data_IF_401131294582
#
_entry.id   IF_401131294582
#
_cell.length_a   1.000
_cell.length_b   1.000
_cell.length_c   1.000
_cell.angle_alpha   90.00
_cell.angle_beta   90.00
_cell.angle_gamma   90.00
#
_symmetry.space_group_name_H-M   'P 1'
#
loop_
_entity.id
_entity.type
_entity.pdbx_description
1 polymer ?
#
# COMPACT_ATOMS: atom_id res chain seq x y z
N UNK A 1 -5.11 -23.63 -1.69
CA UNK A 1 -3.88 -23.80 -2.62
C UNK A 1 -5.26 -25.15 -4.06
N UNK A 2 -5.34 -26.28 -3.23
CA UNK A 2 -5.81 -26.92 -4.26
C UNK A 2 -6.85 -26.52 -5.80
N UNK A 3 -7.60 -25.92 -5.47
CA UNK A 3 -8.48 -25.21 -6.55
C UNK A 3 -7.92 -24.70 -7.68
N UNK A 4 -6.43 -23.92 -7.54
CA UNK A 4 -5.53 -23.36 -8.61
C UNK A 4 -5.17 -24.47 -9.66
N UNK A 5 -5.12 -23.74 -10.73
CA UNK A 5 -4.16 -24.42 -11.60
C UNK A 5 -2.99 -25.20 -11.25
N UNK A 6 -2.54 -26.17 -11.81
CA UNK A 6 -1.25 -26.87 -11.16
C UNK A 6 -0.41 -25.56 -11.85
N UNK A 7 -0.47 -25.48 -12.58
CA UNK A 7 1.02 -24.11 -13.20
C UNK A 7 1.31 -23.07 -11.89
N UNK A 8 0.07 -22.39 -11.47
CA UNK A 8 -0.26 -21.61 -10.34
C UNK A 8 0.44 -22.26 -9.29
N UNK A 9 -0.21 -23.31 -8.58
CA UNK A 9 0.18 -24.39 -7.75
C UNK A 9 1.89 -24.46 -7.68
N UNK A 10 2.62 -24.63 -8.64
CA UNK A 10 3.98 -25.08 -9.15
C UNK A 10 4.85 -23.74 -8.75
N UNK A 11 4.16 -22.99 -9.54
CA UNK A 11 5.49 -21.68 -9.13
C UNK A 11 5.38 -20.87 -8.06
N UNK A 12 3.92 -20.99 -7.49
CA UNK A 12 3.70 -20.14 -5.90
C UNK A 12 4.17 -20.91 -4.72
N UNK A 13 4.71 -22.21 -5.06
CA UNK A 13 5.29 -23.07 -3.96
C UNK A 13 6.85 -22.88 -4.25
N UNK A 14 7.00 -22.78 -5.32
CA UNK A 14 8.66 -22.50 -6.12
C UNK A 14 9.58 -21.09 -5.37
N UNK A 15 8.55 -19.94 -5.63
CA UNK A 15 9.01 -18.84 -5.12
C UNK A 15 8.19 -18.52 -3.91
N UNK A 16 7.48 -18.40 -3.46
CA UNK A 16 6.72 -17.89 -2.03
C UNK A 16 6.38 -19.18 -1.00
N UNK A 17 6.60 -20.31 -1.18
CA UNK A 17 6.24 -21.57 -0.39
C UNK A 17 5.31 -21.47 0.23
N UNK A 18 4.83 -21.60 1.39
CA UNK A 18 3.58 -22.28 1.49
C UNK A 18 2.39 -20.48 1.53
N UNK A 19 1.18 -20.77 1.22
CA UNK A 19 0.30 -19.32 1.67
C UNK A 19 0.34 -19.11 2.79
N UNK A 20 -0.15 -17.66 2.84
CA UNK A 20 -0.44 -16.81 4.01
C UNK A 20 -1.96 -17.14 4.30
N UNK A 21 -1.81 -16.66 5.89
CA UNK A 21 -3.50 -17.10 6.47
C UNK A 21 -4.40 -16.29 5.62
N UNK A 22 -3.92 -15.47 5.56
CA UNK A 22 -4.45 -13.82 4.54
C UNK A 22 -5.14 -14.59 3.40
N UNK A 23 -4.16 -15.08 2.44
CA UNK A 23 -4.52 -15.57 1.12
C UNK A 23 -5.31 -17.38 1.53
N UNK A 24 -4.91 -18.05 2.60
CA UNK A 24 -5.55 -19.29 2.68
C UNK A 24 -6.85 -18.79 2.96
N UNK A 25 -7.05 -17.80 3.77
CA UNK A 25 -8.67 -17.88 4.22
C UNK A 25 -9.64 -17.21 2.85
N UNK A 26 -8.90 -15.93 2.00
CA UNK A 26 -9.18 -15.28 1.47
C UNK A 26 -10.14 -16.06 -0.19
N UNK A 27 -8.68 -16.94 -0.31
CA UNK A 27 -9.48 -17.94 -1.93
C UNK A 27 -10.23 -18.39 -2.39
N UNK A 28 -11.26 -19.39 -0.70
CA UNK A 28 -12.12 -19.97 -0.95
C UNK A 28 -13.25 -18.81 -1.54
N UNK A 29 -13.48 -17.82 -0.67
CA UNK A 29 -14.65 -16.57 -0.56
C UNK A 29 -14.31 -16.11 -1.77
N UNK A 30 -13.24 -15.57 -2.64
CA UNK A 30 -13.21 -15.05 -3.99
C UNK A 30 -13.09 -16.00 -4.92
N UNK A 31 -12.74 -17.18 -5.46
CA UNK A 31 -12.81 -18.15 -5.96
C UNK A 31 -14.95 -18.38 -6.63
N UNK A 32 -15.31 -18.51 -4.57
CA UNK A 32 -17.07 -18.91 -5.00
C UNK A 32 -17.49 -17.69 -5.41
N UNK A 33 -17.28 -16.53 -5.88
CA UNK A 33 -17.59 -14.79 -6.71
C UNK A 33 -18.08 -14.33 -5.66
N UNK A 34 -17.64 -14.53 -4.06
CA UNK A 34 -18.04 -13.66 -2.93
C UNK A 34 -17.22 -12.10 -3.09
N UNK A 35 -18.23 -11.19 -2.89
CA UNK A 35 -17.27 -9.65 -2.79
C UNK A 35 -16.90 -9.96 -1.40
N UNK A 36 -15.36 -9.65 -1.10
CA UNK A 36 -14.76 -10.25 -0.04
C UNK A 36 -13.86 -8.37 0.47
N UNK A 37 -14.14 -8.45 1.88
CA UNK A 37 -13.31 -7.57 2.61
C UNK A 37 -12.32 -8.51 3.07
N UNK A 38 -10.80 -8.09 2.71
CA UNK A 38 -10.20 -8.63 3.47
C UNK A 38 -9.06 -7.64 4.37
N UNK A 39 -8.88 -8.21 5.79
CA UNK A 39 -8.45 -6.96 6.58
C UNK A 39 -6.98 -7.99 6.57
N UNK A 40 -5.50 -7.76 6.79
CA UNK A 40 -4.54 -8.39 7.38
C UNK A 40 -3.80 -7.67 7.20
N UNK A 41 -2.67 -7.59 8.14
CA UNK A 41 -1.18 -7.11 8.26
C UNK A 41 -0.88 -6.74 7.05
N UNK A 42 -0.43 -5.42 6.82
CA UNK A 42 1.27 -5.27 5.85
C UNK A 42 2.38 -6.49 5.92
N UNK A 43 2.95 -7.16 4.23
CA UNK A 43 3.25 -7.91 4.36
C UNK A 43 2.87 -9.57 4.56
N UNK A 44 1.75 -9.75 4.26
CA UNK A 44 0.57 -10.41 4.89
C UNK A 44 0.21 -11.12 3.16
N UNK A 45 0.37 -10.76 1.80
CA UNK A 45 0.30 -10.94 0.82
C UNK A 45 -1.47 -10.79 0.08
N UNK A 46 -1.47 -9.77 0.77
CA UNK A 46 -3.30 -9.47 0.84
C UNK A 46 -3.46 -9.31 -1.07
N UNK A 47 -2.55 -8.63 -1.81
CA UNK A 47 -2.15 -7.94 -3.16
C UNK A 47 -2.51 -8.95 -3.68
N UNK A 48 -1.62 -10.17 -3.92
CA UNK A 48 -1.34 -11.36 -4.24
C UNK A 48 -2.39 -11.87 -3.95
N UNK A 49 -3.24 -12.28 -2.94
CA UNK A 49 -4.34 -12.84 -2.74
C UNK A 49 -5.77 -12.93 -3.71
N UNK A 50 -5.65 -11.38 -3.90
CA UNK A 50 -6.30 -10.92 -4.94
C UNK A 50 -6.31 -11.41 -6.00
N UNK A 51 -5.23 -11.10 -6.91
CA UNK A 51 -4.47 -11.25 -8.08
C UNK A 51 -4.50 -12.09 -8.49
N UNK A 52 -3.72 -13.32 -7.59
CA UNK A 52 -3.79 -14.43 -7.83
C UNK A 52 -4.82 -15.52 -8.47
N UNK A 53 -6.32 -15.07 -7.73
CA UNK A 53 -7.29 -15.51 -7.71
C UNK A 53 -8.17 -15.28 -9.42
N UNK A 54 -7.49 -14.35 -9.64
CA UNK A 54 -7.79 -13.36 -10.70
C UNK A 54 -7.22 -13.76 -11.90
N UNK A 55 -5.57 -13.92 -11.84
CA UNK A 55 -4.80 -14.24 -13.02
C UNK A 55 -5.17 -15.97 -13.78
N UNK A 56 -5.57 -16.50 -12.04
CA UNK A 56 -5.95 -17.89 -12.63
C UNK A 56 -6.67 -18.21 -13.04
N UNK A 57 -8.01 -17.89 -12.84
CA UNK A 57 -9.47 -17.81 -13.55
C UNK A 57 -8.88 -17.55 -15.16
N UNK A 58 -8.61 -16.30 -15.13
CA UNK A 58 -8.39 -15.21 -16.34
C UNK A 58 -7.81 -15.86 -17.33
N UNK A 59 -6.19 -16.91 -16.59
CA UNK A 59 -5.32 -17.53 -17.89
C UNK A 59 -6.10 -19.31 -18.09
N UNK A 60 -7.21 -19.34 -17.56
CA UNK A 60 -7.74 -20.91 -17.88
C UNK A 60 -8.93 -19.90 -19.08
N UNK A 61 -9.39 -19.06 -19.12
CA UNK A 61 -10.65 -19.00 -19.80
C UNK A 61 -9.83 -18.55 -21.27
N UNK A 62 -10.28 -18.76 -22.36
CA UNK A 62 -10.07 -18.69 -23.70
C UNK A 62 -10.06 -16.88 -24.08
N UNK A 63 -9.33 -16.44 -25.56
CA UNK A 63 -9.06 -14.96 -25.44
C UNK A 63 -10.52 -14.43 -25.51
N UNK A 64 -11.30 -13.40 -25.02
CA UNK A 64 -12.75 -12.63 -25.44
C UNK A 64 -12.17 -12.00 -26.33
N UNK A 65 -11.83 -11.49 -26.54
CA UNK A 65 -11.12 -10.57 -27.66
C UNK A 65 -11.62 -9.12 -27.10
N UNK A 66 -12.13 -8.39 -27.39
CA UNK A 66 -12.39 -7.24 -27.35
C UNK A 66 -13.48 -6.98 -25.60
N UNK A 67 -13.58 -8.25 -25.09
CA UNK A 67 -14.12 -8.39 -23.96
C UNK A 67 -13.51 -8.78 -22.74
N UNK A 68 -11.71 -8.35 -23.16
CA UNK A 68 -10.60 -8.95 -22.49
C UNK A 68 -10.62 -8.23 -21.13
N UNK A 69 -10.84 -7.19 -20.63
CA UNK A 69 -10.73 -5.91 -19.75
C UNK A 69 -11.84 -6.73 -18.60
N UNK A 70 -11.27 -7.74 -17.98
CA UNK A 70 -12.28 -8.23 -17.02
C UNK A 70 -11.87 -8.07 -15.12
N UNK A 71 -10.89 -7.22 -15.06
CA UNK A 71 -10.22 -7.36 -14.03
C UNK A 71 -10.12 -5.91 -13.71
N UNK A 72 -10.10 -5.07 -12.78
CA UNK A 72 -10.16 -3.50 -12.71
C UNK A 72 -9.47 -3.30 -11.34
N UNK A 73 -7.79 -3.11 -11.11
CA UNK A 73 -7.29 -2.38 -9.76
C UNK A 73 -7.58 -1.19 -9.33
N UNK A 74 -7.99 -0.68 -8.29
CA UNK A 74 -8.07 0.74 -7.62
C UNK A 74 -7.13 0.76 -6.76
N UNK A 75 -6.30 1.56 -7.12
CA UNK A 75 -5.37 2.31 -6.34
C UNK A 75 -5.72 3.45 -5.76
N UNK A 76 -5.66 3.77 -4.23
CA UNK A 76 -5.62 5.14 -3.22
C UNK A 76 -4.70 6.03 -4.13
N UNK A 77 -3.35 5.77 -4.75
CA UNK A 77 -1.95 6.30 -4.90
C UNK A 77 -1.64 5.68 -6.43
N UNK A 78 -1.21 6.91 -6.73
CA UNK A 78 -0.27 6.76 -8.36
C UNK A 78 0.91 5.77 -8.49
N UNK A 79 1.67 6.04 -6.89
CA UNK A 79 2.70 5.37 -7.04
C UNK A 79 2.88 3.88 -7.04
N UNK A 80 1.40 3.64 -5.66
CA UNK A 80 1.08 2.45 -5.56
C UNK A 80 0.64 1.24 -6.89
N UNK A 81 0.19 2.63 -7.89
CA UNK A 81 -0.83 1.67 -9.08
C UNK A 81 0.63 0.90 -9.62
N UNK A 82 1.99 1.46 -9.72
CA UNK A 82 3.19 1.84 -10.96
C UNK A 82 3.53 0.08 -10.12
N UNK A 83 4.04 0.03 -8.47
CA UNK A 83 4.33 -0.47 -8.20
C UNK A 83 4.05 -1.89 -8.09
N UNK A 84 2.56 -1.72 -8.38
CA UNK A 84 1.62 -3.30 -8.45
C UNK A 84 1.93 -3.78 -9.94
N UNK A 85 2.24 -3.00 -11.01
CA UNK A 85 2.15 -3.50 -12.05
C UNK A 85 3.66 -4.05 -12.53
N UNK A 86 4.55 -3.70 -11.23
CA UNK A 86 6.17 -4.31 -11.97
C UNK A 86 5.63 -5.24 -10.96
N UNK A 87 5.15 -5.26 -9.64
CA UNK A 87 5.12 -6.53 -8.54
C UNK A 87 4.04 -7.67 -8.97
N UNK A 88 3.38 -7.55 -10.76
CA UNK A 88 2.68 -8.58 -11.45
C UNK A 88 3.59 -9.29 -12.32
N UNK A 89 4.90 -8.71 -12.58
CA UNK A 89 5.57 -8.95 -13.93
C UNK A 89 5.94 -10.82 -13.56
N UNK A 90 6.28 -10.26 -12.31
CA UNK A 90 7.06 -11.66 -11.70
C UNK A 90 6.31 -13.23 -11.90
N UNK A 91 4.86 -13.26 -11.01
CA UNK A 91 3.65 -13.70 -10.91
C UNK A 91 3.28 -14.45 -12.31
N UNK A 92 2.90 -13.61 -13.29
CA UNK A 92 2.40 -13.70 -14.61
C UNK A 92 3.63 -14.62 -15.39
N UNK A 93 4.80 -13.85 -15.54
CA UNK A 93 5.76 -14.33 -15.63
C UNK A 93 5.92 -15.82 -15.65
N UNK A 94 6.10 -16.12 -14.25
CA UNK A 94 6.06 -17.73 -13.79
C UNK A 94 5.33 -18.54 -13.62
N UNK A 95 3.90 -18.13 -13.73
CA UNK A 95 2.72 -18.85 -13.75
C UNK A 95 3.03 -19.57 -15.22
N UNK A 96 3.18 -18.70 -16.19
CA UNK A 96 3.08 -18.88 -17.68
C UNK A 96 4.47 -19.54 -18.22
N UNK A 97 5.76 -19.59 -17.73
CA UNK A 97 6.73 -20.22 -17.69
C UNK A 97 6.52 -22.07 -16.85
N UNK A 98 6.09 -21.85 -15.61
CA UNK A 98 5.06 -23.28 -15.33
C UNK A 98 4.52 -24.14 -16.32
N UNK A 99 3.08 -23.37 -16.45
CA UNK A 99 2.36 -23.61 -17.81
C UNK A 99 2.89 -24.29 -18.97
N UNK A 100 4.14 -23.75 -19.54
CA UNK A 100 4.66 -24.31 -20.43
C UNK A 100 5.49 -25.72 -19.99
N UNK A 101 6.24 -25.57 -18.95
CA UNK A 101 7.13 -26.41 -18.03
C UNK A 101 5.73 -28.04 -18.24
N UNK A 102 5.03 -27.82 -17.39
CA UNK A 102 3.98 -29.23 -17.38
C UNK A 102 3.02 -29.18 -18.62
N UNK A 103 3.65 -28.63 -19.67
CA UNK A 103 2.16 -28.86 -21.23
C UNK A 103 0.88 -28.48 -20.31
N UNK A 104 0.86 -27.58 -19.35
CA UNK A 104 -1.08 -27.30 -19.41
C UNK A 104 -0.80 -25.73 -19.74
N UNK A 105 -1.11 -25.59 -21.27
CA UNK A 105 -1.01 -24.48 -21.72
C UNK A 105 -2.34 -23.13 -20.88
N UNK A 106 -1.63 -22.00 -20.91
CA UNK A 106 -2.23 -21.33 -20.26
C UNK A 106 -2.67 -19.94 -20.81
N UNK A 107 -3.26 -18.97 -21.16
CA UNK A 107 -3.46 -17.98 -22.01
C UNK A 107 -2.87 -16.79 -21.51
N UNK A 108 -1.81 -16.17 -22.20
CA UNK A 108 -1.16 -14.88 -21.21
C UNK A 108 -1.74 -13.34 -21.17
N UNK A 109 -1.49 -13.00 -19.77
CA UNK A 109 -2.78 -11.99 -19.67
C UNK A 109 -1.97 -10.27 -19.89
N UNK A 110 -2.47 -9.67 -20.27
CA UNK A 110 -1.97 -8.95 -20.49
C UNK A 110 -2.65 -7.42 -19.13
N UNK A 111 -1.44 -6.79 -18.59
CA UNK A 111 -1.59 -5.46 -17.58
C UNK A 111 -1.26 -4.12 -17.92
N UNK A 112 -2.02 -3.15 -18.15
CA UNK A 112 -1.77 -1.87 -18.42
C UNK A 112 -2.10 -0.89 -17.02
N UNK A 113 -1.42 -0.27 -17.14
CA UNK A 113 -1.76 1.44 -15.78
C UNK A 113 -2.07 2.51 -16.93
N UNK A 114 -3.18 2.80 -16.10
CA UNK A 114 -3.83 4.38 -16.64
C UNK A 114 -4.50 4.89 -15.60
N UNK A 115 -3.44 6.02 -15.64
CA UNK A 115 -3.43 7.29 -14.66
C UNK A 115 -3.72 8.51 -14.96
N UNK A 116 -3.43 9.78 -14.13
CA UNK A 116 -3.59 10.72 -13.93
C UNK A 116 -2.14 11.23 -15.34
N UNK A 117 -0.90 10.56 -15.13
CA UNK A 117 0.28 10.56 -15.33
C UNK A 117 0.48 9.58 -17.25
N UNK A 118 -0.63 8.93 -17.80
CA UNK A 118 -0.47 8.48 -18.43
C UNK A 118 -0.51 8.71 -20.10
N UNK A 119 0.15 8.87 -20.66
CA UNK A 119 0.19 9.84 -21.86
C UNK A 119 -1.17 9.47 -22.84
N UNK A 120 -1.25 10.10 -23.53
CA UNK A 120 -2.70 10.31 -24.82
C UNK A 120 -2.38 8.91 -25.42
N UNK A 121 -1.05 9.07 -26.21
CA UNK A 121 -0.87 7.50 -26.99
C UNK A 121 -0.88 6.36 -26.66
N UNK A 122 -0.38 6.04 -24.93
CA UNK A 122 -0.64 5.14 -24.14
C UNK A 122 -2.11 4.83 -23.66
N UNK A 123 -3.31 5.95 -23.68
CA UNK A 123 -4.27 6.02 -23.65
C UNK A 123 -4.83 5.40 -24.74
N UNK A 124 -4.81 5.66 -25.81
CA UNK A 124 -5.30 5.21 -27.20
C UNK A 124 -5.01 3.72 -27.11
N UNK A 125 -3.74 3.93 -26.95
CA UNK A 125 -3.34 2.04 -26.89
C UNK A 125 -4.35 0.99 -26.28
N UNK A 126 -4.21 1.64 -25.13
CA UNK A 126 -5.43 0.85 -24.03
C UNK A 126 -6.49 0.58 -24.55
N UNK A 127 -7.28 1.84 -25.43
CA UNK A 127 -8.47 2.04 -26.04
C UNK A 127 -8.54 0.97 -27.11
N UNK A 128 -7.45 0.73 -27.47
CA UNK A 128 -7.42 -0.15 -29.17
C UNK A 128 -7.67 -1.53 -29.19
N UNK A 129 -6.52 -1.79 -27.91
CA UNK A 129 -6.07 -3.03 -27.61
C UNK A 129 -6.05 -3.09 -26.20
N UNK A 130 -7.48 -3.23 -25.45
CA UNK A 130 -7.50 -3.73 -23.72
C UNK A 130 -6.84 -4.44 -23.07
N UNK A 131 -6.26 -4.06 -21.74
CA UNK A 131 -5.50 -5.32 -20.91
C UNK A 131 -6.66 -6.27 -20.65
N UNK A 132 -6.15 -7.32 -19.83
CA UNK A 132 -6.80 -7.97 -19.06
C UNK A 132 -7.25 -7.75 -17.70
N UNK A 133 -6.17 -6.87 -17.12
CA UNK A 133 -6.53 -6.38 -15.91
C UNK A 133 -5.80 -4.94 -16.40
N UNK A 134 -6.56 -4.11 -15.59
CA UNK A 134 -6.34 -2.11 -15.94
C UNK A 134 -6.12 -2.05 -14.13
N UNK A 135 -4.95 -1.32 -14.10
CA UNK A 135 -4.91 -0.73 -12.77
C UNK A 135 -5.14 1.10 -13.09
N UNK A 136 -5.56 1.31 -12.04
CA UNK A 136 -6.21 2.56 -12.24
C UNK A 136 -5.91 3.17 -11.03
N UNK A 137 -6.56 4.82 -10.59
CA UNK A 137 -7.20 5.19 -9.60
C UNK A 137 -8.56 5.95 -10.06
N UNK A 138 -8.93 6.39 -8.55
CA UNK A 138 -10.38 6.40 -8.42
C UNK A 138 -10.56 7.88 -9.31
N UNK A 139 -9.82 8.51 -10.00
CA UNK A 139 -10.00 9.45 -10.78
C UNK A 139 -10.53 9.52 -12.36
N UNK A 140 -9.10 8.46 -12.31
CA UNK A 140 -9.06 8.21 -13.73
C UNK A 140 -10.26 7.09 -13.95
N UNK A 141 -10.58 5.97 -13.06
CA UNK A 141 -11.92 5.20 -13.46
C UNK A 141 -13.18 6.26 -14.02
N UNK A 142 -13.12 7.02 -12.65
CA UNK A 142 -14.52 7.98 -13.33
C UNK A 142 -14.15 9.01 -14.94
N UNK A 143 -13.13 9.11 -14.93
CA UNK A 143 -12.68 9.84 -16.53
C UNK A 143 -13.28 8.83 -17.38
N UNK A 144 -13.19 7.40 -16.93
CA UNK A 144 -13.36 6.35 -18.15
C UNK A 144 -15.12 6.62 -18.31
N UNK A 145 -15.59 6.18 -17.53
CA UNK A 145 -17.18 5.87 -16.70
C UNK A 145 -17.71 6.93 -17.57
N UNK A 146 -17.22 8.36 -17.13
CA UNK A 146 -17.79 9.39 -17.84
C UNK A 146 -17.71 10.02 -19.37
N UNK A 147 -17.22 9.33 -20.12
CA UNK A 147 -16.47 8.99 -21.55
C UNK A 147 -17.01 8.16 -22.41
N UNK A 148 -17.32 7.97 -23.50
CA UNK A 148 -17.41 7.22 -24.79
C UNK A 148 -16.85 5.93 -24.75
N UNK A 149 -15.81 5.99 -23.91
CA UNK A 149 -14.67 5.01 -23.65
C UNK A 149 -15.50 4.06 -22.59
N UNK A 150 -16.34 4.15 -21.29
CA UNK A 150 -16.89 3.10 -20.63
C UNK A 150 -17.19 2.00 -21.16
N UNK A 151 -17.57 1.78 -22.67
CA UNK A 151 -17.81 0.43 -22.93
C UNK A 151 -17.51 -0.45 -23.02
N UNK A 152 -15.86 0.28 -22.71
CA UNK A 152 -14.39 -1.11 -22.68
C UNK A 152 -14.72 -1.41 -21.06
N UNK A 153 -14.98 -0.91 -20.15
CA UNK A 153 -15.64 -1.51 -18.77
C UNK A 153 -16.97 -2.43 -18.56
N UNK A 154 -17.74 -2.42 -19.55
CA UNK A 154 -18.96 -3.49 -19.43
C UNK A 154 -18.51 -5.05 -19.17
N UNK A 155 -17.04 -5.44 -19.56
CA UNK A 155 -16.66 -6.37 -19.27
C UNK A 155 -16.00 -6.41 -18.24
N UNK A 156 -16.12 -5.66 -17.68
CA UNK A 156 -15.11 -5.74 -16.41
C UNK A 156 -16.38 -6.23 -15.05
N UNK A 157 -15.92 -7.72 -14.15
CA UNK A 157 -16.67 -8.66 -13.42
C UNK A 157 -16.01 -8.14 -12.05
N UNK A 158 -14.72 -7.99 -11.77
CA UNK A 158 -13.94 -8.11 -10.56
C UNK A 158 -13.15 -6.37 -10.52
N UNK A 159 -13.23 -5.84 -9.23
CA UNK A 159 -12.63 -4.90 -8.64
C UNK A 159 -12.16 -4.99 -7.75
N UNK A 160 -11.09 -4.76 -7.27
CA UNK A 160 -9.85 -4.74 -6.57
C UNK A 160 -9.43 -3.47 -6.00
N UNK A 161 -10.05 -2.75 -4.86
CA UNK A 161 -9.70 -1.80 -4.25
C UNK A 161 -8.71 -2.14 -3.23
N UNK A 162 -7.72 -1.59 -3.46
CA UNK A 162 -6.58 -1.68 -2.46
C UNK A 162 -5.97 -0.54 -1.46
N UNK A 163 -5.86 -0.75 0.05
CA UNK A 163 -6.09 0.31 0.98
C UNK A 163 -7.43 1.37 0.97
N UNK A 164 -8.23 0.48 1.07
CA UNK A 164 -9.63 0.46 1.20
C UNK A 164 -9.62 1.75 2.30
N UNK A 165 -9.08 1.61 3.58
CA UNK A 165 -9.17 2.20 4.64
C UNK A 165 -8.81 3.79 4.29
N UNK A 166 -8.01 4.03 3.47
CA UNK A 166 -7.69 5.61 3.27
C UNK A 166 -9.06 6.10 2.08
N UNK A 167 -9.66 5.52 1.63
CA UNK A 167 -10.71 5.71 1.06
C UNK A 167 -12.16 6.29 1.67
N UNK A 168 -12.85 5.03 2.62
CA UNK A 168 -13.64 5.08 3.40
C UNK A 168 -14.19 6.06 4.13
N UNK A 169 -13.40 6.57 4.50
CA UNK A 169 -13.95 8.13 5.56
C UNK A 169 -13.51 9.46 4.40
N UNK A 170 -13.50 9.27 3.46
CA UNK A 170 -12.77 10.75 2.41
C UNK A 170 -13.81 11.25 1.08
N UNK A 171 -14.06 12.52 1.13
CA UNK A 171 -14.84 12.64 -0.02
C UNK A 171 -14.59 11.90 -1.59
N UNK A 172 -13.33 11.69 -1.68
CA UNK A 172 -12.38 11.21 -2.66
C UNK A 172 -13.41 9.37 -2.47
N UNK A 173 -13.14 8.71 -1.70
CA UNK A 173 -13.92 7.89 -1.26
C UNK A 173 -15.16 7.82 -1.18
N UNK A 174 -16.28 8.56 -1.30
CA UNK A 174 -17.90 8.90 -1.66
C UNK A 174 -17.59 8.89 -3.09
N UNK A 175 -16.83 9.48 -3.92
CA UNK A 175 -16.80 9.44 -5.40
C UNK A 175 -16.25 8.17 -6.18
N UNK A 176 -15.60 7.53 -5.25
CA UNK A 176 -15.28 6.07 -5.84
C UNK A 176 -16.31 4.79 -5.64
N UNK A 177 -16.65 5.20 -4.24
CA UNK A 177 -18.50 4.31 -4.42
C UNK A 177 -19.31 4.60 -5.34
N UNK A 178 -19.83 5.63 -5.40
CA UNK A 178 -20.45 6.26 -6.64
C UNK A 178 -20.04 5.62 -7.99
N UNK A 179 -19.37 6.18 -8.64
CA UNK A 179 -18.11 5.51 -9.46
C UNK A 179 -18.75 3.86 -9.87
N UNK A 180 -18.22 3.09 -8.66
CA UNK A 180 -18.53 1.74 -8.84
C UNK A 180 -20.16 1.16 -9.20
N UNK A 181 -21.21 2.16 -8.64
CA UNK A 181 -22.40 1.72 -8.66
C UNK A 181 -22.65 1.93 -9.97
N UNK A 182 -21.73 3.22 -10.65
CA UNK A 182 -21.77 3.40 -12.15
C UNK A 182 -21.59 2.33 -12.91
N UNK A 183 -20.57 1.39 -12.51
CA UNK A 183 -19.70 0.57 -13.18
C UNK A 183 -20.84 -0.81 -12.89
N UNK A 184 -21.34 -1.18 -11.56
CA UNK A 184 -22.22 -1.99 -11.74
C UNK A 184 -23.62 -2.00 -12.65
N UNK A 185 -23.94 -0.51 -13.15
CA UNK A 185 -24.88 -0.12 -13.46
C UNK A 185 -24.52 -0.92 -15.72
N UNK A 186 -23.43 -1.04 -15.75
CA UNK A 186 -23.09 -1.76 -16.86
C UNK A 186 -23.08 -3.19 -17.33
N UNK A 187 -23.70 -3.32 -15.83
CA UNK A 187 -23.65 -5.26 -15.68
C UNK A 187 -24.93 -5.17 -14.83
N UNK A 188 -26.25 -5.18 -15.69
CA UNK A 188 -27.51 -5.58 -15.31
C UNK A 188 -27.83 -6.99 -14.67
N UNK A 189 -27.04 -7.87 -15.84
CA UNK A 189 -27.71 -9.27 -15.59
C UNK A 189 -26.75 -9.99 -14.74
N UNK A 190 -25.49 -9.44 -14.25
CA UNK A 190 -24.38 -9.63 -13.64
C UNK A 190 -24.01 -8.89 -12.32
N UNK A 191 -23.69 -9.32 -10.80
CA UNK A 191 -23.32 -8.41 -9.92
C UNK A 191 -21.41 -8.21 -10.26
N UNK A 192 -20.77 -7.52 -9.92
CA UNK A 192 -20.03 -6.52 -10.24
C UNK A 192 -18.87 -7.17 -8.73
N UNK A 193 -17.94 -8.32 -8.59
CA UNK A 193 -17.22 -8.87 -7.83
C UNK A 193 -16.22 -8.02 -7.34
N UNK A 194 -16.38 -7.34 -5.80
CA UNK A 194 -15.88 -6.33 -5.29
C UNK A 194 -14.82 -6.68 -4.37
N UNK A 195 -13.56 -6.93 -3.99
CA UNK A 195 -12.53 -7.06 -3.29
C UNK A 195 -12.08 -6.15 -2.50
N UNK A 196 -12.14 -5.52 -1.39
CA UNK A 196 -11.57 -4.84 -0.73
C UNK A 196 -10.05 -5.11 0.33
N UNK A 197 -9.39 -4.37 0.54
CA UNK A 197 -8.12 -4.98 1.18
C UNK A 197 -7.60 -3.49 1.82
N UNK A 198 -7.59 -4.40 3.31
CA UNK A 198 -7.02 -3.56 4.17
C UNK A 198 -5.94 -3.98 5.39
N UNK A 199 -5.17 -2.96 5.63
CA UNK A 199 -4.08 -3.19 6.78
C UNK A 199 -4.80 -2.85 8.20
N UNK A 200 -5.89 -2.05 8.29
CA UNK A 200 -6.17 -1.16 9.47
C UNK A 200 -7.53 -0.70 9.53
N UNK A 201 -8.03 -1.53 10.11
CA UNK A 201 -9.79 -0.80 10.07
C UNK A 201 -10.51 -1.11 10.89
N UNK A 202 -11.65 -0.52 11.71
CA UNK A 202 -12.61 -1.01 12.47
C UNK A 202 -13.77 0.49 12.58
N UNK A 203 -15.31 0.25 12.01
CA UNK A 203 -15.87 -1.01 12.39
C UNK A 203 -15.64 -1.67 11.22
N UNK A 204 -15.56 -3.13 10.84
CA UNK A 204 -15.77 -3.88 9.96
C UNK A 204 -16.63 -3.86 9.12
N UNK A 205 -17.79 -4.08 9.60
CA UNK A 205 -19.29 -4.16 8.96
C UNK A 205 -19.47 -2.87 8.03
N UNK A 206 -19.02 -1.96 8.76
CA UNK A 206 -19.55 -0.38 7.98
C UNK A 206 -18.68 -0.62 6.81
N UNK A 207 -17.24 -0.68 6.31
CA UNK A 207 -16.66 -1.06 5.51
C UNK A 207 -16.95 -1.87 4.17
N UNK A 208 -17.51 -3.10 5.01
CA UNK A 208 -18.29 -4.06 3.99
C UNK A 208 -19.28 -3.40 3.58
N UNK A 209 -19.78 -2.81 4.16
CA UNK A 209 -21.58 -2.01 3.45
C UNK A 209 -21.03 -1.21 2.71
N UNK A 210 -20.28 -0.80 2.41
CA UNK A 210 -19.44 0.46 1.60
C UNK A 210 -18.96 0.06 0.39
N UNK A 211 -18.08 -1.23 1.20
CA UNK A 211 -17.88 -1.90 -0.36
C UNK A 211 -19.04 -2.96 -1.11
N UNK A 212 -19.52 -3.26 -0.18
CA UNK A 212 -20.55 -4.54 -1.30
C UNK A 212 -21.62 -3.16 -1.55
N UNK A 213 -21.96 -2.10 -1.47
CA UNK A 213 -22.98 -0.92 -1.70
C UNK A 213 -24.18 -1.56 -1.54
N UNK A 214 -25.09 -0.67 -2.13
CA UNK A 214 -27.01 -1.19 -1.94
C UNK A 214 -27.27 -2.00 -3.32
N UNK A 215 -28.38 -2.63 -2.95
CA UNK A 215 -29.16 -3.33 -4.14
C UNK A 215 -30.59 -3.25 -3.58
N UNK A 216 -31.65 -3.03 -5.00
CA UNK A 216 -33.05 -2.95 -4.75
C UNK A 216 -33.39 -4.07 -4.09
N UNK A 217 -34.33 -4.35 -3.21
CA UNK A 217 -34.63 -5.62 -3.13
C UNK A 217 -36.22 -5.51 -2.96
N UNK A 218 -37.01 -6.38 -2.99
CA UNK A 218 -38.55 -6.30 -3.03
C UNK A 218 -39.46 -5.40 -4.25
N UNK A 219 -40.67 -5.63 -4.03
CA UNK A 219 -41.59 -4.62 -5.06
C UNK A 219 -41.31 -3.05 -5.10
N UNK A 220 -40.94 -2.98 -3.65
CA UNK A 220 -41.14 -1.69 -3.38
C UNK A 220 -39.60 -0.90 -3.84
N UNK A 221 -38.59 -1.75 -4.46
CA UNK A 221 -37.02 -1.41 -4.69
C UNK A 221 -36.35 -0.71 -3.13
N UNK A 222 -36.42 -1.12 -1.90
CA UNK A 222 -35.87 -0.93 -0.93
C UNK A 222 -34.39 -1.00 -1.07
N UNK A 223 -33.17 -0.55 -1.05
CA UNK A 223 -31.95 -0.58 -0.68
C UNK A 223 -31.71 -1.18 0.05
N UNK A 224 -31.05 -2.47 0.32
CA UNK A 224 -30.52 -3.21 1.28
C UNK A 224 -28.91 -3.17 1.18
N UNK A 225 -28.19 -3.32 1.67
CA UNK A 225 -26.94 -3.52 1.85
C UNK A 225 -26.63 -5.18 0.95
N UNK A 226 -25.50 -4.97 -0.37
CA UNK A 226 -25.28 -6.22 -0.98
C UNK A 226 -24.26 -7.40 0.34
N UNK A 227 -24.23 -8.09 0.00
CA UNK A 227 -23.89 -9.80 1.03
C UNK A 227 -22.22 -8.90 1.13
N UNK A 228 -21.26 -8.89 2.07
CA UNK A 228 -19.79 -9.16 1.92
C UNK A 228 -19.44 -9.89 2.92
N UNK A 229 -18.83 -11.34 2.52
CA UNK A 229 -17.53 -11.59 2.95
C UNK A 229 -16.08 -11.28 3.91
N UNK A 230 -16.28 -10.91 4.91
CA UNK A 230 -15.00 -10.35 5.87
C UNK A 230 -14.04 -11.18 6.25
N UNK A 231 -12.76 -11.42 5.74
CA UNK A 231 -12.21 -12.13 6.11
C UNK A 231 -10.78 -11.33 6.78
N UNK A 232 -11.13 -11.49 8.34
CA UNK A 232 -9.99 -11.19 9.16
C UNK A 232 -8.90 -12.01 9.83
N UNK A 233 -8.22 -11.91 9.16
CA UNK A 233 -6.80 -12.32 8.84
C UNK A 233 -5.65 -11.54 9.91
N UNK A 234 -6.11 -10.86 11.04
CA UNK A 234 -5.35 -9.83 11.32
C UNK A 234 -4.81 -11.29 12.67
N UNK A 235 -3.86 -10.67 12.94
CA UNK A 235 -3.05 -11.44 13.91
C UNK A 235 -2.99 -10.41 15.47
N UNK A 236 -2.88 -10.79 16.65
CA UNK A 236 -2.49 -9.99 17.51
C UNK A 236 -0.95 -9.53 17.24
N UNK A 237 -0.60 -8.76 17.27
CA UNK A 237 0.95 -8.23 16.85
C UNK A 237 1.58 -8.06 17.74
N UNK A 238 2.25 -8.60 18.24
CA UNK A 238 3.42 -8.43 19.55
C UNK A 238 4.01 -7.46 19.02
N UNK A 239 3.46 -6.15 19.50
CA UNK A 239 4.37 -4.78 19.12
C UNK A 239 5.40 -4.61 20.25
N UNK A 240 7.06 -4.60 19.82
CA UNK A 240 7.75 -4.07 20.79
C UNK A 240 7.95 -2.77 20.58
N UNK A 241 6.98 -1.91 21.27
CA UNK A 241 7.51 -0.53 21.30
C UNK A 241 8.16 -0.19 22.58
N UNK A 242 9.57 0.13 22.34
CA UNK A 242 10.04 1.29 22.97
C UNK A 242 9.55 2.69 23.22
N UNK A 243 9.62 3.52 23.90
CA UNK A 243 9.93 4.82 23.90
C UNK A 243 11.18 4.97 24.83
N UNK A 244 12.08 6.03 23.89
CA UNK A 244 13.24 6.46 24.29
C UNK A 244 13.38 7.95 24.24
N UNK A 245 14.00 8.37 25.39
CA UNK A 245 14.08 10.51 25.32
C UNK A 245 15.50 10.00 25.41
N UNK A 246 16.67 10.92 24.55
CA UNK A 246 18.34 11.23 24.37
C UNK A 246 18.28 11.81 25.88
N UNK A 247 19.60 10.83 25.89
CA UNK A 247 20.10 11.97 27.58
C UNK A 247 20.30 13.06 26.99
N UNK A 248 20.23 13.78 27.70
CA UNK A 248 21.16 15.95 27.74
C UNK A 248 22.47 15.75 27.31
N UNK A 249 22.48 16.39 26.16
CA UNK A 249 24.10 16.37 25.62
C UNK A 249 25.30 17.06 27.43
N UNK A 250 26.53 16.87 26.99
CA UNK A 250 27.25 17.63 27.73
C UNK A 250 27.27 19.12 27.32
N UNK A 251 27.74 20.57 28.37
CA UNK A 251 27.66 21.26 27.92
C UNK A 251 28.72 21.74 26.64
N UNK A 252 28.05 22.35 25.89
CA UNK A 252 29.26 22.72 24.47
C UNK A 252 28.18 22.93 22.70
N UNK A 253 27.63 21.38 23.00
CA UNK A 253 26.92 21.40 21.54
C UNK A 253 25.27 22.72 21.09
N UNK A 254 25.88 23.50 20.70
CA UNK A 254 24.42 24.58 19.89
C UNK A 254 24.57 24.12 18.55
N UNK A 255 22.94 23.98 18.86
CA UNK A 255 21.80 23.37 17.80
C UNK A 255 21.85 24.66 16.57
N UNK A 256 22.49 24.28 15.35
CA UNK A 256 21.83 25.49 14.41
C UNK A 256 19.87 25.07 13.70
N UNK A 257 19.35 24.69 14.74
CA UNK A 257 17.66 24.05 14.39
C UNK A 257 16.74 25.62 15.44
N UNK A 258 17.64 26.42 15.82
CA UNK A 258 16.81 27.17 16.60
C UNK A 258 17.42 28.70 16.75
N UNK A 259 16.62 29.76 16.81
CA UNK A 259 17.10 31.16 16.66
C UNK A 259 17.08 31.49 18.52
N UNK A 260 18.22 31.64 18.96
CA UNK A 260 18.22 32.75 19.97
C UNK A 260 17.41 32.48 21.41
N UNK A 261 17.30 31.21 21.50
CA UNK A 261 16.74 31.12 22.65
C UNK A 261 17.33 29.81 23.63
N UNK A 262 18.12 29.95 24.53
CA UNK A 262 18.71 29.01 25.33
C UNK A 262 17.94 28.22 26.13
N UNK A 263 17.73 27.52 25.71
CA UNK A 263 16.80 25.77 26.12
C UNK A 263 18.20 24.86 25.41
N UNK A 264 18.80 23.94 25.76
CA UNK A 264 19.40 23.44 25.50
C UNK A 264 18.57 22.20 24.05
N UNK A 265 18.96 22.70 23.24
CA UNK A 265 18.18 21.55 21.94
C UNK A 265 18.40 20.10 22.03
N UNK A 266 17.43 19.20 22.33
CA UNK A 266 17.95 17.70 22.09
C UNK A 266 18.01 17.08 21.14
N UNK A 267 17.99 18.23 20.25
CA UNK A 267 18.39 17.40 18.39
C UNK A 267 19.79 17.07 18.31
N UNK A 268 21.01 17.88 18.55
CA UNK A 268 22.37 16.87 18.74
C UNK A 268 22.41 15.56 19.02
N UNK A 269 21.69 15.19 20.32
CA UNK A 269 21.26 14.51 21.10
C UNK A 269 20.55 12.82 19.80
N UNK A 270 19.39 13.47 19.72
CA UNK A 270 18.91 12.94 18.37
C UNK A 270 19.70 12.43 17.56
N UNK A 271 20.22 13.37 16.84
CA UNK A 271 20.87 13.04 15.88
C UNK A 271 22.42 11.88 16.15
N UNK A 272 22.85 12.01 17.07
CA UNK A 272 23.82 11.07 17.51
C UNK A 272 23.10 9.45 17.58
N UNK A 273 22.13 9.77 18.52
CA UNK A 273 21.47 8.28 18.52
C UNK A 273 21.08 7.58 17.93
N UNK A 274 20.36 8.50 16.44
CA UNK A 274 20.01 7.88 14.95
C UNK A 274 21.00 7.29 13.96
N UNK A 275 22.20 8.19 14.37
CA UNK A 275 23.32 7.60 13.40
C UNK A 275 23.79 6.54 14.02
N UNK A 276 23.92 6.24 15.28
CA UNK A 276 24.06 4.82 16.08
C UNK A 276 22.94 3.62 16.12
N UNK A 277 22.08 4.00 15.77
CA UNK A 277 21.38 2.94 15.10
C UNK A 277 21.15 3.03 13.60
N UNK A 278 21.08 3.57 12.55
CA UNK A 278 20.99 3.02 11.46
C UNK A 278 22.79 2.55 11.51
N UNK A 279 23.65 3.06 12.02
CA UNK A 279 24.86 1.90 11.58
C UNK A 279 24.59 0.83 12.20
N UNK A 280 23.80 0.34 13.29
CA UNK A 280 23.35 -0.61 14.06
C UNK A 280 22.40 -1.62 13.25
N UNK A 281 21.46 -1.21 12.18
CA UNK A 281 20.80 -2.25 11.15
C UNK A 281 21.26 -2.02 9.82
N UNK A 282 20.29 -3.32 9.45
CA UNK A 282 21.01 -3.26 7.61
C UNK A 282 19.91 -1.88 7.19
N UNK A 283 18.79 -1.65 7.15
CA UNK A 283 17.91 -0.65 6.63
C UNK A 283 16.91 -0.10 7.59
N UNK A 284 17.28 1.21 7.42
CA UNK A 284 15.99 2.27 8.49
C UNK A 284 15.33 3.29 7.66
N UNK A 285 14.00 3.11 8.43
CA UNK A 285 13.18 3.72 7.67
C UNK A 285 12.84 4.96 8.82
N UNK A 286 12.55 6.30 8.88
CA UNK A 286 12.68 6.77 9.89
C UNK A 286 11.41 8.23 9.74
N UNK A 287 10.58 8.09 9.99
CA UNK A 287 9.10 8.93 10.13
C UNK A 287 8.71 9.98 10.95
N UNK A 288 8.80 11.32 9.95
CA UNK A 288 8.20 12.04 10.30
C UNK A 288 7.15 13.05 10.32
N UNK A 289 6.77 14.28 10.88
CA UNK A 289 5.77 14.74 10.68
C UNK A 289 5.54 15.36 9.37
N UNK A 290 6.78 16.17 8.87
CA UNK A 290 6.60 17.86 7.87
C UNK A 290 8.04 17.16 7.02
N UNK A 291 7.57 17.40 5.65
CA UNK A 291 8.73 17.12 4.82
C UNK A 291 10.02 18.08 5.34
N UNK A 292 9.76 19.46 5.87
CA UNK A 292 10.75 20.43 6.34
C UNK A 292 11.84 19.68 6.90
N UNK A 293 10.60 18.73 8.35
CA UNK A 293 11.82 18.05 9.06
C UNK A 293 12.57 16.82 8.70
N UNK A 294 12.01 16.53 7.02
CA UNK A 294 12.55 15.45 6.48
C UNK A 294 13.96 15.77 5.75
N UNK A 295 14.02 16.83 5.73
CA UNK A 295 15.09 17.81 4.99
C UNK A 295 16.31 17.66 5.68
N UNK A 296 15.56 18.47 6.65
CA UNK A 296 16.84 18.96 7.98
C UNK A 296 17.44 18.06 8.50
N UNK A 297 16.31 16.82 8.94
CA UNK A 297 17.09 15.61 9.52
C UNK A 297 17.88 14.73 8.56
N UNK A 298 17.36 14.31 7.58
CA UNK A 298 18.41 14.19 6.51
C UNK A 298 19.72 14.42 6.46
N UNK A 299 20.08 15.94 6.47
CA UNK A 299 21.53 16.50 6.17
C UNK A 299 21.93 16.29 7.79
N UNK A 300 21.15 16.77 8.74
CA UNK A 300 22.03 16.94 10.22
C UNK A 300 22.42 15.20 10.13
N UNK A 301 21.62 14.03 10.01
CA UNK A 301 22.48 12.58 10.24
C UNK A 301 23.70 12.80 9.17
N UNK A 302 23.44 12.69 7.85
CA UNK A 302 24.42 13.20 7.13
C UNK A 302 25.92 13.95 7.40
N UNK A 303 25.69 14.98 8.03
CA UNK A 303 26.74 15.59 8.51
C UNK A 303 27.55 15.08 10.10
N UNK A 304 26.49 14.64 10.76
CA UNK A 304 26.45 14.32 12.04
C UNK A 304 27.52 12.86 11.52
N UNK A 305 26.95 11.78 10.45
CA UNK A 305 27.95 10.53 10.40
C UNK A 305 29.06 10.94 9.39
N UNK A 306 29.32 11.56 8.81
CA UNK A 306 30.39 12.45 7.97
C UNK A 306 30.79 11.68 6.90
N UNK A 307 29.49 11.11 6.18
CA UNK A 307 28.92 10.56 5.10
C UNK A 307 27.47 10.50 4.55
N UNK A 308 27.11 10.17 3.40
CA UNK A 308 26.07 9.64 3.15
C UNK A 308 25.49 8.95 3.44
N UNK A 309 24.70 8.93 5.38
CA UNK A 309 23.73 7.76 5.30
C UNK A 309 22.28 7.77 5.16
N UNK A 310 21.56 9.15 4.78
CA UNK A 310 20.33 8.94 4.90
C UNK A 310 19.55 10.21 3.68
N UNK A 311 19.08 9.62 3.07
CA UNK A 311 17.94 10.85 1.95
C UNK A 311 16.80 10.54 2.41
N UNK A 312 16.06 12.46 2.50
CA UNK A 312 15.10 12.74 2.72
C UNK A 312 13.74 11.99 1.33
N UNK A 313 12.51 11.67 1.89
CA UNK A 313 11.44 11.08 0.82
C UNK A 313 10.40 11.75 1.51
N UNK A 314 9.46 12.84 0.02
CA UNK A 314 8.32 13.39 0.25
C UNK A 314 7.62 13.58 -0.60
N UNK A 315 6.10 14.10 -0.99
CA UNK A 315 5.57 14.37 -2.24
C UNK A 315 6.09 15.63 -2.91
N UNK A 316 6.92 16.52 -2.09
CA UNK A 316 7.53 17.41 -2.76
C UNK A 316 9.09 17.21 -3.88
N UNK A 317 9.37 16.04 -3.48
CA UNK A 317 10.64 15.44 -4.12
C UNK A 317 10.00 15.00 -5.50
N UNK A 318 11.12 15.25 -6.63
CA UNK A 318 10.98 14.77 -8.06
C UNK A 318 10.42 13.61 -7.91
N UNK A 319 9.41 12.77 -9.00
CA UNK A 319 9.77 11.65 -8.86
C UNK A 319 10.60 10.68 -8.96
N UNK A 320 11.28 11.06 -9.74
CA UNK A 320 12.59 9.95 -10.52
C UNK A 320 13.53 9.72 -9.66
N UNK A 321 13.77 10.95 -8.33
CA UNK A 321 14.48 10.97 -7.22
C UNK A 321 13.67 10.03 -6.30
N UNK A 322 12.58 10.41 -6.14
CA UNK A 322 12.01 9.17 -5.30
C UNK A 322 12.13 7.76 -5.50
N UNK A 323 11.94 7.47 -7.16
CA UNK A 323 12.08 6.03 -7.75
C UNK A 323 13.85 5.77 -7.38
N UNK A 324 14.63 6.60 -7.51
CA UNK A 324 15.54 6.21 -7.86
C UNK A 324 16.44 5.68 -6.30
N UNK A 325 15.90 6.92 -5.00
CA UNK A 325 16.11 6.51 -3.69
C UNK A 325 15.46 5.42 -3.18
N UNK A 326 14.35 4.98 -3.83
CA UNK A 326 13.50 3.73 -3.14
C UNK A 326 14.49 2.59 -3.62
N UNK A 327 14.59 2.76 -4.81
CA UNK A 327 15.55 1.05 -5.18
C UNK A 327 16.69 1.28 -4.94
N UNK A 328 17.66 2.52 -4.22
CA UNK A 328 19.34 2.13 -3.49
C UNK A 328 18.21 1.70 -2.12
N UNK A 329 17.63 2.27 -1.56
CA UNK A 329 16.77 1.35 -0.51
C UNK A 329 16.16 -0.22 -0.04
N UNK A 330 16.05 -0.73 -1.35
CA UNK A 330 15.37 -2.04 -1.61
C UNK A 330 16.79 -2.95 -2.04
N UNK A 331 17.73 -2.27 -2.69
CA UNK A 331 18.98 -3.11 -2.92
C UNK A 331 19.82 -2.93 -2.12
N UNK A 332 19.92 -2.44 -0.71
CA UNK A 332 20.89 -2.19 0.43
C UNK A 332 21.82 -1.00 0.21
N UNK A 333 21.70 -0.41 -0.51
CA UNK A 333 23.07 0.54 -1.39
C UNK A 333 22.54 2.06 -0.23
N UNK A 334 21.20 2.10 0.36
CA UNK A 334 20.87 3.25 1.71
C UNK A 334 20.64 3.43 2.76
N UNK A 335 21.37 3.14 3.75
CA UNK A 335 21.41 2.53 5.24
C UNK A 335 19.87 3.23 5.59
N UNK A 336 19.61 4.47 5.61
CA UNK A 336 18.56 4.97 5.76
C UNK A 336 17.36 5.93 4.71
N UNK A 337 16.01 5.77 5.13
CA UNK A 337 15.50 6.46 4.84
C UNK A 337 14.79 7.76 5.76
N UNK A 338 14.60 9.14 5.29
CA UNK A 338 13.59 9.87 6.25
C UNK A 338 12.38 10.04 5.69
N UNK A 339 11.39 10.02 5.77
CA UNK A 339 10.02 9.92 5.20
C UNK A 339 8.73 10.92 6.24
N UNK A 340 8.14 11.23 5.15
CA UNK A 340 6.17 11.85 6.02
C UNK A 340 5.57 10.27 5.59
N UNK A 341 4.31 10.60 5.63
CA UNK A 341 3.44 9.58 4.87
C UNK A 341 3.49 8.98 4.07
N UNK A 342 4.36 9.54 3.32
CA UNK A 342 4.45 9.25 1.50
C UNK A 342 4.91 7.92 1.63
N UNK A 343 5.32 7.50 2.56
CA UNK A 343 6.33 5.82 2.03
C UNK A 343 5.44 4.93 3.40
N UNK A 344 4.55 5.53 4.57
CA UNK A 344 3.69 4.65 5.15
C UNK A 344 2.93 3.82 4.45
N UNK A 345 2.37 3.13 2.87
CA UNK A 345 1.70 2.72 2.04
C UNK A 345 2.36 1.88 1.67
N UNK A 346 2.52 0.37 1.24
CA UNK A 346 2.21 -0.27 0.54
C UNK A 346 4.03 -0.43 -0.55
N UNK A 347 5.11 0.05 -0.35
CA UNK A 347 5.94 -0.23 -1.10
C UNK A 347 5.83 -1.61 -0.32
N UNK A 348 6.72 -2.67 -0.98
CA UNK A 348 7.38 -3.90 -0.50
C UNK A 348 8.56 -3.29 0.04
N UNK A 349 9.01 -3.04 0.88
CA UNK A 349 10.64 -2.98 1.31
C UNK A 349 11.34 -3.81 2.26
N UNK A 350 11.65 -5.07 1.60
CA UNK A 350 12.04 -6.07 1.97
C UNK A 350 13.76 -6.03 2.76
N UNK A 351 13.88 -4.97 2.44
CA UNK A 351 15.14 -5.00 2.90
C UNK A 351 15.56 -3.68 4.76
N UNK A 352 14.10 -3.43 4.87
CA UNK A 352 13.73 -2.57 5.88
C UNK A 352 13.69 -3.56 7.44
N UNK A 353 14.75 -3.41 8.19
CA UNK A 353 14.87 -4.48 9.12
C UNK A 353 14.31 -3.15 10.99
N UNK A 354 14.69 -2.00 10.70
CA UNK A 354 14.17 -1.23 11.73
C UNK A 354 13.29 -0.06 10.97
N UNK A 355 11.77 0.64 11.58
CA UNK A 355 11.36 1.74 11.83
C UNK A 355 11.80 2.78 12.83
N UNK A 356 11.83 4.19 12.92
CA UNK A 356 11.76 5.02 13.62
C UNK A 356 10.82 6.07 13.63
N UNK A 357 10.27 6.78 14.65
CA UNK A 357 9.53 7.24 14.42
C UNK A 357 9.53 8.79 14.87
N UNK A 358 9.98 9.90 14.58
CA UNK A 358 10.44 10.85 15.55
C UNK A 358 9.16 11.41 15.49
N UNK A 359 8.81 12.40 16.57
CA UNK A 359 7.81 13.07 17.09
C UNK A 359 6.52 11.86 17.58
N UNK A 360 5.17 12.12 18.31
CA UNK A 360 4.14 11.52 17.93
C UNK A 360 3.56 11.56 16.73
N UNK A 361 3.00 10.35 15.88
CA UNK A 361 2.37 10.00 14.65
C UNK A 361 1.03 10.65 14.96
N UNK A 362 0.57 11.89 13.96
CA UNK A 362 -1.07 12.36 13.92
C UNK A 362 -1.86 11.11 14.34
N UNK A 363 -2.20 9.75 14.31
CA UNK A 363 -3.01 9.04 14.39
C UNK A 363 -2.73 7.62 14.98
N UNK A 364 -3.60 6.99 15.86
CA UNK A 364 -2.96 5.63 16.15
C UNK A 364 -2.57 4.92 14.80
N UNK A 365 -3.59 4.95 13.84
CA UNK A 365 -3.88 4.38 12.42
C UNK A 365 -2.43 4.19 11.97
N UNK A 366 -1.37 5.38 11.88
CA UNK A 366 -0.64 5.76 11.01
C UNK A 366 0.64 5.28 11.87
N UNK A 367 0.05 5.49 13.38
CA UNK A 367 1.59 4.54 14.07
C UNK A 367 1.53 3.16 14.25
N UNK A 368 0.84 2.22 13.47
CA UNK A 368 0.39 0.99 13.30
C UNK A 368 0.63 0.09 12.21
N UNK A 369 0.81 1.51 10.47
CA UNK A 369 1.21 1.11 9.13
C UNK A 369 2.68 1.02 8.95
N UNK A 370 3.03 -0.24 9.02
CA UNK A 370 4.55 -0.20 8.78
C UNK A 370 4.64 -0.79 7.24
N UNK A 371 5.57 -0.72 6.60
CA UNK A 371 5.64 -1.33 4.97
C UNK A 371 5.38 -2.56 4.77
N UNK A 372 6.17 -2.95 5.77
CA UNK A 372 6.68 -4.79 5.83
C UNK A 372 6.06 -5.72 6.76
N UNK A 373 5.34 -5.45 7.73
CA UNK A 373 4.48 -6.08 8.64
C UNK A 373 5.69 -5.99 10.27
N UNK A 374 7.27 -5.75 9.49
CA UNK A 374 8.36 -5.63 10.07
C UNK A 374 7.21 -4.79 12.22
N UNK A 375 7.85 -5.56 12.83
CA UNK A 375 7.15 -5.22 14.31
C UNK A 375 8.51 -3.30 14.47
N UNK A 376 7.47 -2.21 14.47
CA UNK A 376 8.29 -1.03 14.51
C UNK A 376 8.95 -1.03 16.08
N UNK A 377 9.89 -0.88 15.95
CA UNK A 377 10.73 -0.58 17.55
C UNK A 377 10.41 1.14 17.28
N UNK A 378 9.42 1.59 18.01
CA UNK A 378 8.76 2.36 18.15
C UNK A 378 10.19 3.17 18.80
N UNK A 379 9.87 4.93 18.79
CA UNK A 379 11.01 5.58 19.14
C UNK A 379 10.98 6.71 19.41
N UNK A 380 9.90 7.09 20.18
CA UNK A 380 9.09 8.92 20.75
C UNK A 380 10.11 9.95 21.47
N UNK A 381 10.73 10.08 20.44
CA UNK A 381 11.58 11.44 20.88
C UNK A 381 10.96 12.56 20.88
N UNK A 382 10.35 12.67 21.90
CA UNK A 382 9.54 14.18 22.39
C UNK A 382 10.84 14.93 22.49
N UNK A 383 10.81 16.51 22.17
CA UNK A 383 11.54 17.58 22.46
C UNK A 383 10.65 17.96 23.80
N UNK A 384 10.56 17.55 25.26
CA UNK A 384 10.60 18.48 25.98
C UNK A 384 11.48 19.66 26.25
N UNK A 385 10.98 20.57 26.27
CA UNK A 385 11.25 22.13 26.69
C UNK A 385 11.74 21.51 28.68
N UNK A 386 12.80 21.18 29.10
CA UNK A 386 13.47 21.18 30.14
C UNK A 386 13.00 22.29 30.76
N UNK A 387 11.65 22.24 32.18
CA UNK A 387 11.03 23.35 32.75
C UNK A 387 12.04 23.54 34.18
N UNK A 388 13.21 24.96 34.29
CA UNK A 388 13.69 24.34 35.60
C UNK A 388 13.15 23.97 37.02
N UNK A 389 13.99 22.96 37.46
CA UNK A 389 13.32 22.72 38.85
C UNK A 389 13.63 23.59 39.35
N UNK A 390 12.20 23.84 40.55
CA UNK A 390 11.46 24.73 41.61
C UNK A 390 12.51 24.86 42.36
N UNK A 391 13.36 25.83 42.63
CA UNK A 391 14.57 25.35 43.72
C UNK A 391 13.28 25.64 44.92
N UNK A 392 13.04 24.66 45.71
CA UNK A 392 12.37 24.60 46.96
C UNK A 392 12.64 25.77 47.98
N UNK A 393 12.37 27.22 47.93
CA UNK A 393 13.00 28.22 48.71
C UNK A 393 12.21 27.99 50.18
N UNK A 394 12.46 27.38 51.25
CA UNK A 394 12.37 27.37 52.91
C UNK A 394 13.27 27.61 53.41
#
# INVERSE_FOLDING_TARGET
>A
MSAFHPAVREWFGASLGEPTRAQALAWPRIAAGETTLLLAPTGSGKTLAAFLSAIDRLAREPDPGKARLRVLYVSPLKALAVDVERNLRAPLAGVFEAAARLNTPLRRLEVAVRTGDTSQNERQRILRAPPDILITTPESLYLLLTSSQREMLASVDTVIIDEIHQLAASKRGTHLFVSLERLQALRPDTPLQRIGLSATQRPLEEIARLLGGLEPSGPKHTLVPRPVAIVDASAKKVLSISVEVPPPLPDGLVDPLEEETASRSIWPAVHVQLVEKIRAARSTMIFVNSRRLAERLATALNETAGEEIALAHHGSVARETRLATEERLKAGDLPAIVATSSLELGIDMGAVDQVIQVEAPPSVASGTSTPDGTPPTWWLARPMRWMPEATDGG
#
